data_IF_592156924621
#
_entry.id   IF_592156924621
#
_cell.length_a   1.000
_cell.length_b   1.000
_cell.length_c   1.000
_cell.angle_alpha   90.00
_cell.angle_beta   90.00
_cell.angle_gamma   90.00
#
_symmetry.space_group_name_H-M   'P 1'
#
loop_
_entity.id
_entity.type
_entity.pdbx_description
1 polymer ?
#
# COMPACT_ATOMS: atom_id res chain seq x y z
N UNK A 1 13.36 -17.42 14.34
CA UNK A 1 12.66 -17.44 13.09
C UNK A 1 13.40 -18.26 11.82
N UNK A 2 12.61 -18.54 11.48
CA UNK A 2 12.96 -19.29 9.85
C UNK A 2 13.87 -18.11 9.21
N UNK A 3 14.76 -18.55 8.35
CA UNK A 3 15.32 -17.43 7.02
C UNK A 3 14.98 -18.28 5.94
N UNK A 4 14.74 -17.70 4.55
CA UNK A 4 14.47 -18.11 3.06
C UNK A 4 15.62 -19.07 3.39
N UNK A 5 16.95 -18.91 3.37
CA UNK A 5 18.19 -19.82 3.09
C UNK A 5 17.88 -21.40 3.92
N UNK A 6 17.35 -21.46 4.86
CA UNK A 6 17.05 -22.77 5.46
C UNK A 6 16.45 -23.98 4.53
N UNK A 7 15.51 -23.26 3.59
CA UNK A 7 14.51 -23.96 2.03
C UNK A 7 15.25 -24.49 1.17
N UNK A 8 15.27 -25.96 0.78
CA UNK A 8 15.56 -26.26 -0.14
C UNK A 8 14.48 -26.61 -1.48
N UNK A 9 14.19 -25.71 -2.59
CA UNK A 9 13.20 -25.34 -3.80
C UNK A 9 12.75 -26.54 -3.92
N UNK A 10 13.45 -27.67 -4.16
CA UNK A 10 13.23 -29.12 -4.91
C UNK A 10 12.43 -29.78 -4.22
N UNK A 11 12.39 -29.61 -2.85
CA UNK A 11 11.69 -30.26 -2.00
C UNK A 11 10.54 -29.97 -1.70
N UNK A 12 9.99 -28.56 -2.07
CA UNK A 12 8.69 -27.79 -1.88
C UNK A 12 7.64 -28.19 -3.31
N UNK A 13 6.49 -27.92 -3.02
CA UNK A 13 5.43 -28.24 -3.63
C UNK A 13 5.32 -26.64 -4.63
N UNK A 14 4.62 -26.36 -5.88
CA UNK A 14 4.71 -25.34 -7.03
C UNK A 14 4.60 -23.80 -6.22
N UNK A 15 3.45 -23.89 -5.46
CA UNK A 15 2.99 -23.02 -4.51
C UNK A 15 4.09 -22.47 -3.52
N UNK A 16 4.49 -23.50 -2.90
CA UNK A 16 5.43 -23.04 -1.93
C UNK A 16 6.92 -22.71 -2.58
N UNK A 17 7.06 -23.14 -3.34
CA UNK A 17 7.99 -22.66 -4.44
C UNK A 17 8.51 -20.97 -4.94
N UNK A 18 7.15 -20.75 -4.72
CA UNK A 18 6.85 -19.44 -5.53
C UNK A 18 6.55 -18.89 -4.53
N UNK A 19 6.20 -18.79 -3.01
CA UNK A 19 6.34 -17.86 -1.64
C UNK A 19 7.33 -17.70 -0.89
N UNK A 20 8.54 -19.24 -1.77
CA UNK A 20 9.59 -18.90 -1.13
C UNK A 20 10.87 -17.81 -2.16
N UNK A 21 10.50 -17.95 -3.67
CA UNK A 21 11.02 -16.62 -4.12
C UNK A 21 10.34 -15.36 -3.31
N UNK A 22 9.16 -15.35 -3.83
CA UNK A 22 8.78 -13.92 -2.83
C UNK A 22 9.65 -13.62 -1.42
N UNK A 23 9.34 -14.59 -0.64
CA UNK A 23 10.02 -14.13 0.75
C UNK A 23 11.37 -13.99 0.32
N UNK A 24 12.70 -14.57 -0.66
CA UNK A 24 13.70 -14.15 -1.10
C UNK A 24 13.80 -12.56 -1.43
N UNK A 25 12.72 -12.37 -2.81
CA UNK A 25 12.69 -11.70 -3.01
C UNK A 25 12.24 -10.20 -2.23
N UNK A 26 11.72 -10.31 -1.09
CA UNK A 26 11.12 -9.52 -0.09
C UNK A 26 12.69 -8.82 0.59
N UNK A 27 13.30 -9.81 1.14
CA UNK A 27 14.45 -10.06 1.99
C UNK A 27 15.61 -9.29 1.34
N UNK A 28 16.17 -9.78 -0.05
CA UNK A 28 16.39 -8.97 -1.00
C UNK A 28 16.68 -7.45 -1.01
N UNK A 29 15.37 -7.42 -1.80
CA UNK A 29 15.27 -5.86 -2.30
C UNK A 29 15.12 -4.99 -0.97
N UNK A 30 14.37 -5.54 -0.17
CA UNK A 30 14.02 -4.78 0.96
C UNK A 30 15.41 -4.15 1.96
N UNK A 31 16.44 -5.45 1.74
CA UNK A 31 17.36 -5.20 3.00
C UNK A 31 18.15 -3.63 3.05
N UNK A 32 18.24 -2.80 1.69
CA UNK A 32 18.72 -1.68 2.28
C UNK A 32 17.69 -0.55 2.47
N UNK A 33 16.39 -0.80 1.95
CA UNK A 33 15.43 0.04 2.53
C UNK A 33 15.87 0.39 4.14
N UNK A 34 15.55 1.90 4.11
CA UNK A 34 15.53 2.53 5.95
C UNK A 34 13.50 2.99 6.00
N UNK A 35 13.22 3.04 5.20
CA UNK A 35 11.66 3.96 4.74
C UNK A 35 10.89 2.61 4.56
N UNK A 36 11.24 1.40 4.27
CA UNK A 36 10.01 0.52 4.25
C UNK A 36 10.83 -0.95 4.89
N UNK A 37 9.78 -1.32 5.57
CA UNK A 37 10.19 -2.29 6.54
C UNK A 37 9.34 -3.71 6.69
N UNK A 38 9.64 -4.75 6.22
CA UNK A 38 8.41 -6.14 6.65
C UNK A 38 8.88 -7.10 7.72
N UNK A 39 7.54 -7.46 8.46
CA UNK A 39 7.66 -8.84 8.98
C UNK A 39 7.02 -9.57 8.92
N UNK A 40 6.91 -10.96 9.08
CA UNK A 40 5.81 -12.07 8.64
C UNK A 40 5.16 -12.22 9.57
N UNK A 41 3.79 -12.46 9.68
CA UNK A 41 2.88 -12.68 10.13
C UNK A 41 2.23 -13.78 10.42
N UNK A 42 2.56 -14.73 9.74
CA UNK A 42 2.28 -16.05 9.59
C UNK A 42 2.53 -16.87 8.57
N UNK A 43 2.96 -18.38 8.94
CA UNK A 43 3.32 -19.29 7.94
C UNK A 43 2.44 -20.45 7.86
N UNK A 44 2.63 -21.07 6.93
CA UNK A 44 1.80 -22.43 6.63
C UNK A 44 2.63 -23.23 7.45
N UNK A 45 1.96 -24.41 7.24
CA UNK A 45 2.91 -25.77 7.59
C UNK A 45 4.27 -25.91 7.64
N UNK A 46 4.19 -25.46 6.07
CA UNK A 46 5.78 -26.35 5.95
C UNK A 46 7.05 -24.62 6.22
N UNK A 47 6.46 -23.80 7.32
CA UNK A 47 7.06 -22.64 7.46
C UNK A 47 7.90 -21.72 6.51
N UNK A 48 6.56 -21.48 5.23
CA UNK A 48 7.19 -20.76 4.58
C UNK A 48 5.97 -19.00 4.95
N UNK A 49 6.45 -17.83 4.90
CA UNK A 49 5.23 -16.67 4.92
C UNK A 49 3.66 -16.99 4.20
N UNK A 50 3.42 -16.77 4.26
CA UNK A 50 1.67 -16.66 4.20
C UNK A 50 0.96 -15.28 4.42
N UNK A 51 1.34 -14.50 5.71
CA UNK A 51 1.15 -13.16 5.73
C UNK A 51 2.02 -12.37 6.17
N UNK A 52 2.09 -10.97 5.80
CA UNK A 52 3.57 -10.12 6.32
C UNK A 52 2.80 -8.65 6.80
N UNK A 53 3.63 -8.31 7.51
CA UNK A 53 3.19 -6.48 8.12
C UNK A 53 4.19 -5.60 7.45
N UNK A 54 3.49 -4.88 6.83
CA UNK A 54 4.76 -3.69 5.93
C UNK A 54 4.49 -2.30 6.84
N UNK A 55 5.94 -1.78 7.29
CA UNK A 55 5.85 -0.49 8.29
C UNK A 55 6.54 0.34 7.01
N UNK A 56 5.75 1.96 6.93
CA UNK A 56 6.07 2.71 5.74
C UNK A 56 6.52 3.53 6.26
N UNK A 57 7.67 3.82 6.36
CA UNK A 57 8.53 5.35 7.46
C UNK A 57 8.68 6.64 6.20
N UNK A 58 8.03 7.23 5.89
CA UNK A 58 7.81 7.99 4.65
C UNK A 58 6.73 8.81 5.12
N UNK A 59 6.35 10.22 4.58
CA UNK A 59 5.85 11.41 4.89
C UNK A 59 4.60 11.12 3.71
N UNK A 60 3.22 11.14 4.21
CA UNK A 60 2.40 11.10 3.61
C UNK A 60 0.67 11.66 3.97
N UNK A 61 0.25 11.78 3.10
CA UNK A 61 -1.20 12.41 3.31
C UNK A 61 -1.99 11.33 4.16
N UNK A 62 -2.62 11.71 5.70
CA UNK A 62 -3.30 10.73 6.16
C UNK A 62 -4.92 10.93 6.76
N UNK A 63 -5.18 12.43 5.81
CA UNK A 63 -6.79 12.59 5.65
C UNK A 63 -6.60 14.36 5.10
N UNK A 64 -8.15 14.74 5.56
CA UNK A 64 -8.12 16.21 4.82
C UNK A 64 -8.40 17.40 6.41
N UNK A 65 -8.45 18.41 6.64
CA UNK A 65 -9.02 19.50 7.63
C UNK A 65 -10.56 19.30 7.03
N UNK A 66 -11.45 19.63 7.82
CA UNK A 66 -12.87 19.92 7.48
C UNK A 66 -13.32 18.85 6.85
N UNK A 67 -12.89 17.27 6.84
CA UNK A 67 -13.65 16.43 6.31
C UNK A 67 -14.99 16.06 6.05
N UNK A 68 -15.85 16.26 7.21
CA UNK A 68 -16.84 16.51 7.05
C UNK A 68 -18.01 17.36 5.54
N UNK A 69 -17.04 18.52 5.18
CA UNK A 69 -17.38 19.87 4.80
C UNK A 69 -16.36 19.62 2.90
N UNK A 70 -16.48 18.03 3.18
CA UNK A 70 -15.77 17.88 1.20
C UNK A 70 -16.86 18.19 0.35
N UNK A 71 -18.06 18.31 0.48
CA UNK A 71 -18.72 18.82 -0.82
C UNK A 71 -19.14 20.37 -0.58
N UNK A 72 -18.17 20.84 -0.01
CA UNK A 72 -18.08 22.42 0.14
C UNK A 72 -17.44 22.74 -0.69
N UNK A 73 -17.37 23.87 -1.72
CA UNK A 73 -16.55 23.78 -2.90
C UNK A 73 -16.10 25.41 -2.10
N UNK A 74 -16.44 26.05 -1.54
CA UNK A 74 -15.76 27.09 -0.85
C UNK A 74 -14.90 26.80 0.80
N UNK A 75 -14.68 25.78 0.72
CA UNK A 75 -14.04 25.72 2.23
C UNK A 75 -13.20 24.81 1.63
N UNK A 76 -11.75 25.13 1.84
CA UNK A 76 -10.45 24.59 1.35
C UNK A 76 -10.32 23.31 2.82
N UNK A 77 -9.95 21.98 2.36
CA UNK A 77 -9.90 21.14 2.53
C UNK A 77 -7.48 20.72 2.90
N UNK A 78 -7.02 21.56 3.34
CA UNK A 78 -5.64 21.09 3.36
C UNK A 78 -5.50 19.84 4.05
N UNK A 79 -4.51 19.02 3.41
CA UNK A 79 -3.72 17.39 3.70
C UNK A 79 -3.21 18.00 5.39
N UNK A 80 -3.97 16.35 5.57
CA UNK A 80 -2.88 16.47 6.98
C UNK A 80 -2.14 15.88 6.50
N UNK A 81 -0.51 15.07 7.60
CA UNK A 81 0.46 14.51 6.91
C UNK A 81 0.92 13.62 8.57
N UNK A 82 1.05 12.42 8.11
CA UNK A 82 1.29 11.19 8.83
C UNK A 82 3.26 10.55 8.63
N UNK A 83 3.51 10.28 9.09
CA UNK A 83 5.10 9.79 8.19
C UNK A 83 5.56 8.39 8.51
N UNK A 84 4.20 7.55 9.59
CA UNK A 84 4.54 5.69 9.54
C UNK A 84 2.82 5.39 9.06
N UNK A 85 3.19 4.18 8.28
CA UNK A 85 1.29 3.92 7.77
C UNK A 85 2.04 2.22 7.82
N UNK A 86 1.01 1.53 8.31
CA UNK A 86 1.07 -0.09 8.17
C UNK A 86 0.43 -0.60 7.58
N UNK A 87 0.75 -1.46 6.81
CA UNK A 87 -0.19 -2.58 5.71
C UNK A 87 0.07 -4.00 5.86
N UNK A 88 -1.12 -4.69 6.09
CA UNK A 88 -1.05 -6.03 5.94
C UNK A 88 -1.30 -6.73 4.26
N UNK A 89 -0.46 -7.70 4.23
CA UNK A 89 -0.11 -8.35 3.39
C UNK A 89 -1.06 -9.58 3.19
N UNK A 90 -1.87 -10.88 2.59
CA UNK A 90 -2.37 -11.64 3.24
C UNK A 90 -2.47 -12.26 1.99
N UNK A 91 -1.70 -13.42 1.66
CA UNK A 91 -1.56 -14.37 0.84
C UNK A 91 -2.74 -15.66 0.95
N UNK A 92 -3.57 -15.87 -0.08
CA UNK A 92 -5.05 -16.97 -0.24
C UNK A 92 -4.02 -18.09 -0.42
N UNK A 93 -4.78 -18.97 -0.01
CA UNK A 93 -4.23 -20.65 -0.52
C UNK A 93 -4.07 -21.19 -1.91
N UNK A 94 -4.32 -20.43 -2.69
CA UNK A 94 -4.85 -20.62 -4.29
C UNK A 94 -3.70 -19.82 -4.67
N UNK A 95 -2.91 -19.07 -4.45
CA UNK A 95 -1.82 -17.95 -4.98
C UNK A 95 -0.59 -19.58 -5.31
N UNK A 96 -0.22 -19.00 -6.77
CA UNK A 96 -0.39 -17.81 -7.49
C UNK A 96 -1.43 -18.00 -8.82
N UNK A 97 -2.43 -18.67 -8.26
CA UNK A 97 -3.56 -18.21 -9.39
C UNK A 97 -3.73 -17.01 -9.67
N UNK A 98 -4.61 -16.74 -10.36
CA UNK A 98 -4.96 -15.53 -11.05
C UNK A 98 -6.41 -15.12 -10.62
N UNK A 99 -6.99 -15.34 -10.03
CA UNK A 99 -8.16 -15.75 -8.73
C UNK A 99 -7.96 -15.91 -7.59
N UNK A 100 -6.63 -16.22 -7.53
CA UNK A 100 -5.71 -16.05 -6.15
C UNK A 100 -5.04 -15.26 -5.38
N UNK A 101 -5.51 -13.74 -5.98
CA UNK A 101 -4.44 -12.88 -5.85
C UNK A 101 -4.08 -12.86 -4.29
N UNK A 102 -2.34 -11.73 -3.82
CA UNK A 102 -2.62 -11.49 -2.56
C UNK A 102 -3.39 -10.30 -2.31
N UNK A 103 -4.12 -10.18 -0.98
CA UNK A 103 -4.63 -8.64 -1.07
C UNK A 103 -4.11 -7.94 0.37
N UNK A 104 -3.91 -6.82 -0.34
CA UNK A 104 -3.15 -5.60 0.74
C UNK A 104 -4.23 -4.55 0.89
N UNK A 105 -3.60 -4.09 2.51
CA UNK A 105 -4.80 -3.46 3.16
C UNK A 105 -3.81 -2.93 4.57
N UNK A 106 -4.44 -1.56 4.35
CA UNK A 106 -3.63 -0.59 5.56
C UNK A 106 -4.39 -0.51 6.30
N UNK A 107 -3.73 -0.88 7.72
CA UNK A 107 -4.11 -0.92 9.24
C UNK A 107 -4.96 0.50 9.25
N UNK A 108 -6.22 1.01 10.00
CA UNK A 108 -6.82 1.96 10.32
C UNK A 108 -6.87 2.21 11.93
N UNK A 109 -6.27 0.76 12.36
CA UNK A 109 -6.54 0.98 14.01
C UNK A 109 -5.46 -0.21 14.33
N UNK A 110 -4.84 0.49 15.73
CA UNK A 110 -3.80 0.00 16.02
C UNK A 110 -3.76 -1.28 17.16
N UNK A 111 -2.96 -2.45 17.56
CA UNK A 111 -2.90 -2.91 18.70
C UNK A 111 -3.61 -3.22 19.96
N UNK A 112 -3.95 -1.74 20.02
CA UNK A 112 -4.78 -1.23 21.48
C UNK A 112 -6.30 -0.65 21.10
N UNK A 113 -6.58 -1.13 19.85
CA UNK A 113 -7.72 -0.10 19.32
C UNK A 113 -7.96 1.15 19.30
N UNK A 114 -6.59 2.13 19.20
CA UNK A 114 -6.48 3.25 18.72
C UNK A 114 -6.38 3.47 17.07
N UNK A 115 -6.69 4.46 16.92
CA UNK A 115 -6.85 4.96 15.74
C UNK A 115 -5.69 5.33 15.31
N UNK A 116 -5.11 4.56 14.08
CA UNK A 116 -3.77 5.17 13.46
C UNK A 116 -3.65 5.65 12.03
N UNK A 117 -2.53 6.60 11.81
CA UNK A 117 -2.51 7.15 10.46
C UNK A 117 -3.20 5.86 9.45
N UNK A 118 -4.31 6.96 8.39
CA UNK A 118 -4.76 5.93 7.17
C UNK A 118 -4.38 6.54 6.23
N UNK A 119 -3.95 6.16 4.77
CA UNK A 119 -3.53 6.57 4.15
C UNK A 119 -4.67 7.43 2.92
N UNK A 120 -4.55 8.95 2.87
CA UNK A 120 -5.55 9.25 2.29
C UNK A 120 -5.20 9.29 0.77
N UNK A 121 -5.45 8.33 -0.48
CA UNK A 121 -5.18 8.23 -1.71
C UNK A 121 -6.22 7.70 -2.41
N UNK A 122 -6.79 8.16 -3.86
CA UNK A 122 -7.44 8.04 -4.46
C UNK A 122 -7.26 5.99 -4.69
N UNK A 123 -6.31 5.70 -4.82
CA UNK A 123 -6.24 4.38 -5.06
C UNK A 123 -6.28 3.43 -3.63
N UNK A 124 -6.53 3.84 -2.11
CA UNK A 124 -6.51 3.08 -1.21
C UNK A 124 -8.12 3.42 -0.77
N UNK A 125 -9.33 2.87 -0.43
CA UNK A 125 -9.97 2.92 0.42
C UNK A 125 -10.09 3.75 1.38
N UNK A 126 -10.36 4.74 1.92
CA UNK A 126 -10.66 5.46 3.24
C UNK A 126 -11.61 5.37 4.29
N UNK A 127 -12.85 5.57 3.23
CA UNK A 127 -14.19 5.11 4.11
C UNK A 127 -14.92 4.02 4.34
N UNK A 128 -15.59 3.58 5.35
CA UNK A 128 -16.49 2.18 4.86
C UNK A 128 -15.83 0.57 5.44
N UNK A 129 -16.45 0.08 5.71
CA UNK A 129 -15.98 -1.43 5.97
C UNK A 129 -14.67 -1.89 5.11
N UNK A 130 -14.78 -1.21 3.80
CA UNK A 130 -13.05 -1.65 2.92
C UNK A 130 -12.41 -0.83 3.69
N UNK A 131 -12.47 0.47 4.22
CA UNK A 131 -11.01 0.72 4.42
C UNK A 131 -9.62 0.57 4.78
N UNK A 132 -8.85 1.23 3.86
CA UNK A 132 -7.36 0.34 4.24
C UNK A 132 -7.27 -0.70 2.92
N UNK A 133 -8.34 -0.81 1.89
CA UNK A 133 -8.26 -2.02 1.03
C UNK A 133 -7.12 -1.14 -0.17
N UNK A 134 -6.03 -1.89 -0.88
CA UNK A 134 -5.35 -0.85 -1.97
C UNK A 134 -5.84 -1.67 -2.85
N UNK A 135 -6.04 -0.98 -4.50
CA UNK A 135 -6.22 -0.85 -5.65
C UNK A 135 -4.94 -1.15 -6.26
N UNK A 136 -4.02 -2.38 -6.66
CA UNK A 136 -2.57 -1.74 -7.61
C UNK A 136 -2.80 -1.54 -8.92
N UNK A 137 -3.56 -1.60 -9.60
CA UNK A 137 -4.30 -1.10 -10.74
C UNK A 137 -3.65 -1.54 -11.75
N UNK A 138 -4.17 -2.96 -12.36
CA UNK A 138 -3.45 -3.95 -13.12
C UNK A 138 -2.39 -4.61 -12.73
N UNK A 139 -2.49 -5.65 -11.48
CA UNK A 139 -1.55 -6.50 -11.52
C UNK A 139 -1.39 -7.31 -12.70
N UNK A 140 0.24 -7.19 -12.83
CA UNK A 140 0.89 -8.50 -13.49
C UNK A 140 0.52 -9.61 -12.90
N UNK A 141 0.13 -10.71 -13.72
CA UNK A 141 -0.19 -11.87 -12.89
C UNK A 141 1.24 -12.34 -12.47
N UNK A 142 2.66 -12.13 -13.33
CA UNK A 142 4.33 -12.06 -12.98
C UNK A 142 4.37 -11.68 -12.04
N UNK A 143 3.79 -10.25 -11.47
CA UNK A 143 4.43 -9.43 -10.29
C UNK A 143 4.73 -10.29 -9.29
N UNK A 144 5.78 -9.76 -8.49
CA UNK A 144 6.31 -10.17 -7.40
C UNK A 144 5.37 -9.04 -6.34
N UNK A 145 5.48 -9.59 -4.88
CA UNK A 145 4.88 -8.89 -3.70
C UNK A 145 5.87 -8.29 -3.51
N UNK A 146 7.00 -8.29 -3.61
CA UNK A 146 8.34 -7.10 -3.24
C UNK A 146 8.16 -5.83 -4.65
N UNK A 147 7.36 -6.00 -5.38
CA UNK A 147 6.99 -5.11 -6.59
C UNK A 147 5.60 -4.29 -5.66
N UNK A 148 4.61 -4.89 -5.81
CA UNK A 148 3.22 -4.60 -5.19
C UNK A 148 3.65 -3.39 -3.99
N UNK A 149 4.80 -4.15 -2.88
CA UNK A 149 5.41 -2.91 -1.82
C UNK A 149 5.69 -1.39 -2.32
N UNK A 150 6.29 -1.72 -3.23
CA UNK A 150 7.59 -0.86 -4.09
C UNK A 150 6.47 0.11 -4.82
N UNK A 151 5.58 -0.15 -5.48
CA UNK A 151 4.37 0.63 -6.01
C UNK A 151 3.53 1.44 -4.84
N UNK A 152 3.44 0.71 -3.85
CA UNK A 152 2.64 1.51 -2.95
C UNK A 152 3.43 2.58 -1.60
N UNK A 153 4.52 2.56 -1.99
CA UNK A 153 5.18 3.53 -1.48
C UNK A 153 5.05 4.59 -2.28
N UNK A 154 5.12 4.51 -4.18
CA UNK A 154 5.25 5.60 -4.92
C UNK A 154 3.34 6.29 -4.48
N UNK A 155 2.62 5.40 -4.34
CA UNK A 155 1.20 5.79 -3.77
C UNK A 155 1.45 6.76 -2.60
N UNK A 156 1.51 6.17 -1.72
CA UNK A 156 2.11 6.77 -0.27
C UNK A 156 3.29 8.34 -1.03
N UNK A 157 4.10 8.07 -1.77
CA UNK A 157 4.59 9.77 -2.30
C UNK A 157 3.77 10.56 -3.19
N UNK A 158 2.05 10.14 -3.72
CA UNK A 158 1.52 10.46 -4.59
C UNK A 158 2.77 11.00 -6.08
N UNK A 159 3.17 10.11 -6.28
CA UNK A 159 4.02 9.63 -7.71
C UNK A 159 3.27 9.11 -8.46
N UNK A 160 2.52 8.47 -8.00
CA UNK A 160 1.20 7.80 -8.57
C UNK A 160 -0.01 7.43 -7.88
N UNK A 161 -0.95 8.10 -9.33
CA UNK A 161 -2.13 7.77 -8.70
C UNK A 161 -3.12 8.15 -9.51
N UNK A 162 -4.66 7.36 -9.39
CA UNK A 162 -5.14 7.51 -10.54
C UNK A 162 -6.44 8.21 -9.72
N UNK A 163 -7.07 9.27 -10.15
CA UNK A 163 -7.94 10.27 -9.37
C UNK A 163 -9.05 10.55 -10.86
N UNK A 164 -9.18 10.10 -11.91
CA UNK A 164 -10.60 10.32 -12.42
C UNK A 164 -10.88 9.38 -12.23
N UNK A 165 -12.09 9.61 -12.86
CA UNK A 165 -13.31 8.80 -12.49
C UNK A 165 -13.67 8.20 -14.12
N UNK A 166 -12.48 7.54 -14.55
CA UNK A 166 -12.62 6.40 -15.84
C UNK A 166 -11.71 5.25 -15.30
N UNK A 167 -12.07 4.33 -16.22
CA UNK A 167 -11.38 2.96 -16.39
C UNK A 167 -10.12 3.04 -16.05
N UNK A 168 -9.42 2.36 -15.08
CA UNK A 168 -9.47 1.88 -13.90
C UNK A 168 -10.19 2.37 -13.43
N UNK A 169 -11.48 2.23 -12.69
CA UNK A 169 -11.81 3.49 -11.55
C UNK A 169 -11.04 3.53 -10.31
N UNK A 170 -11.42 4.59 -9.97
CA UNK A 170 -10.18 4.67 -8.57
C UNK A 170 -11.12 4.18 -7.41
N UNK A 171 -10.30 3.81 -6.01
CA UNK A 171 -10.91 2.54 -4.92
C UNK A 171 -11.41 3.59 -4.41
N UNK A 172 -11.17 5.03 -4.21
CA UNK A 172 -12.32 5.55 -3.17
C UNK A 172 -12.59 7.19 -4.05
N UNK A 173 -13.50 7.34 -4.35
CA UNK A 173 -14.09 7.98 -5.38
C UNK A 173 -14.31 9.57 -4.45
N UNK A 174 -14.35 9.88 -3.28
CA UNK A 174 -14.02 10.73 -2.26
C UNK A 174 -12.86 11.31 -2.31
N UNK A 175 -11.77 10.82 -2.51
CA UNK A 175 -10.50 11.16 -2.31
C UNK A 175 -10.18 11.57 -3.67
N UNK A 176 -10.82 11.07 -4.92
CA UNK A 176 -10.07 11.45 -6.07
C UNK A 176 -10.83 12.62 -6.38
N UNK A 177 -12.17 12.48 -6.06
CA UNK A 177 -12.74 14.20 -6.37
C UNK A 177 -11.43 15.16 -5.26
N UNK A 178 -11.42 14.96 -4.21
CA UNK A 178 -10.59 16.00 -3.62
C UNK A 178 -9.26 16.17 -3.68
N UNK A 179 -8.64 15.31 -4.65
CA UNK A 179 -7.53 14.93 -5.77
C UNK A 179 -7.85 16.14 -6.48
N UNK A 180 -8.47 16.45 -7.37
CA UNK A 180 -8.93 16.82 -8.70
C UNK A 180 -8.95 17.93 -7.99
N UNK A 181 -10.44 18.43 -7.05
CA UNK A 181 -10.62 19.47 -7.26
C UNK A 181 -9.72 20.64 -6.50
N UNK A 182 -8.88 19.81 -5.31
CA UNK A 182 -8.12 20.85 -4.37
C UNK A 182 -6.88 20.31 -4.15
N UNK A 183 -6.74 19.02 -4.05
CA UNK A 183 -5.14 18.39 -4.18
C UNK A 183 -4.33 18.90 -5.37
N UNK A 184 -4.68 18.89 -6.60
CA UNK A 184 -3.57 19.20 -7.83
C UNK A 184 -3.56 20.82 -7.56
N UNK A 185 -4.77 21.47 -7.70
CA UNK A 185 -4.93 23.08 -7.73
C UNK A 185 -4.04 24.05 -6.81
N UNK A 186 -3.77 23.64 -5.80
CA UNK A 186 -3.51 23.87 -4.40
C UNK A 186 -1.71 23.36 -4.19
N UNK A 187 -1.56 22.15 -5.22
CA UNK A 187 0.26 21.94 -5.30
C UNK A 187 0.06 20.92 -4.37
N UNK A 188 -0.79 20.47 -3.55
CA UNK A 188 -0.73 19.80 -1.96
C UNK A 188 -0.50 18.44 -2.28
N UNK A 189 -0.30 18.08 -3.47
CA UNK A 189 -0.46 16.46 -3.79
C UNK A 189 1.33 16.69 -4.22
N UNK A 190 2.12 17.46 -4.04
CA UNK A 190 3.30 17.42 -4.72
C UNK A 190 4.58 17.57 -3.40
N UNK A 191 4.37 17.46 -2.04
CA UNK A 191 4.83 17.56 -0.84
C UNK A 191 6.19 17.04 -0.91
N UNK A 192 6.68 16.07 -1.52
CA UNK A 192 7.44 15.53 -2.08
C UNK A 192 8.26 15.75 -2.89
N UNK A 193 7.82 16.04 -3.66
CA UNK A 193 8.73 16.70 -5.25
C UNK A 193 9.41 17.64 -5.10
N UNK A 194 10.81 17.24 -5.23
CA UNK A 194 11.33 18.83 -5.38
C UNK A 194 11.35 19.35 -6.33
N UNK A 195 11.07 20.74 -5.91
CA UNK A 195 10.78 21.88 -7.37
C UNK A 195 12.10 22.04 -7.99
N UNK A 196 12.07 20.70 -9.14
CA UNK A 196 12.94 21.22 -10.01
C UNK A 196 13.19 22.92 -11.40
N UNK A 197 12.57 23.86 -10.54
CA UNK A 197 12.58 25.10 -11.21
C UNK A 197 13.63 25.81 -11.01
N UNK A 198 14.44 25.57 -11.59
CA UNK A 198 15.85 26.28 -12.21
C UNK A 198 14.94 27.61 -12.70
N UNK A 199 14.70 28.88 -12.18
CA UNK A 199 14.36 30.41 -13.21
C UNK A 199 15.23 30.12 -14.00
#
# INVERSE_FOLDING_TARGET
MPKPDNFTPRQLSGRNRRLLHEWKAMDEQLSERNDIRYSVLKYNADGLPVSYQIDYRLTSICGVEQEDQLDNPNIPNPPRFADIFVMQITIPPGYPCVDAAPSYRFLTTGPDGQDIPHPWHPNIRYHGAFAGRVCLNQQDTYADIVWAVKRIAGYLTYERYHAKNQPPYPEDLTVARWVIEQGEPNGWIFFNQKNNCTL
#
